data_IF_505603483458
#
_entry.id   IF_505603483458
#
_cell.length_a   1.000
_cell.length_b   1.000
_cell.length_c   1.000
_cell.angle_alpha   90.00
_cell.angle_beta   90.00
_cell.angle_gamma   90.00
#
_symmetry.space_group_name_H-M   'P 1'
#
loop_
_entity.id
_entity.type
_entity.pdbx_description
1 polymer ?
#
# COMPACT_ATOMS: atom_id res chain seq x y z
N UNK A 1 15.08 -47.99 19.43
CA UNK A 1 15.68 -47.20 18.26
C UNK A 1 14.69 -46.81 17.42
N UNK A 2 13.79 -47.41 16.90
CA UNK A 2 12.78 -46.69 16.23
C UNK A 2 11.63 -46.11 16.98
N UNK A 3 11.26 -46.19 18.04
CA UNK A 3 10.50 -44.62 18.52
C UNK A 3 11.05 -43.28 19.26
N UNK A 4 12.33 -43.56 19.10
CA UNK A 4 13.65 -42.24 18.93
C UNK A 4 13.22 -41.33 17.39
N UNK A 5 13.45 -42.34 16.38
CA UNK A 5 13.30 -41.86 15.36
C UNK A 5 11.89 -41.35 15.09
N UNK A 6 10.95 -42.02 14.95
CA UNK A 6 9.58 -41.42 14.91
C UNK A 6 9.51 -40.21 15.44
N UNK A 7 9.83 -39.88 16.80
CA UNK A 7 9.72 -38.40 18.17
C UNK A 7 10.72 -37.26 16.91
N UNK A 8 12.13 -37.77 16.49
CA UNK A 8 12.79 -36.79 15.81
C UNK A 8 12.06 -36.13 14.29
N UNK A 9 11.06 -36.92 13.90
CA UNK A 9 10.65 -36.79 12.64
C UNK A 9 9.30 -35.92 12.98
N UNK A 10 7.85 -36.52 14.00
CA UNK A 10 7.46 -35.01 14.29
C UNK A 10 7.80 -33.95 15.10
N UNK A 11 9.05 -33.61 15.40
CA UNK A 11 9.26 -32.35 16.05
C UNK A 11 10.11 -32.06 15.10
N UNK A 12 10.53 -32.42 14.42
CA UNK A 12 11.24 -31.61 12.55
C UNK A 12 9.57 -31.33 11.69
N UNK A 13 8.75 -31.85 11.71
CA UNK A 13 7.39 -31.47 10.95
C UNK A 13 7.06 -30.75 12.06
N UNK A 14 6.84 -30.66 12.97
CA UNK A 14 6.27 -29.50 14.20
C UNK A 14 6.84 -28.42 13.73
N UNK A 15 8.13 -28.36 14.07
CA UNK A 15 8.52 -27.01 13.70
C UNK A 15 8.47 -26.51 12.30
N UNK A 16 8.36 -27.21 11.35
CA UNK A 16 8.44 -26.85 10.43
C UNK A 16 6.89 -26.19 10.06
N UNK A 17 5.87 -26.78 10.20
CA UNK A 17 4.43 -26.70 9.92
C UNK A 17 4.13 -25.49 10.91
N UNK A 18 4.77 -25.15 12.30
CA UNK A 18 4.74 -23.96 13.01
C UNK A 18 5.38 -22.34 11.89
N UNK A 19 6.50 -22.80 11.32
CA UNK A 19 7.04 -21.76 10.35
C UNK A 19 6.03 -21.27 9.41
N UNK A 20 6.17 -22.26 8.68
CA UNK A 20 4.95 -21.75 7.70
C UNK A 20 3.45 -21.23 8.34
N UNK A 21 3.00 -21.37 9.47
CA UNK A 21 1.90 -20.75 9.84
C UNK A 21 2.27 -18.98 10.22
N UNK A 22 3.50 -19.39 10.94
CA UNK A 22 4.26 -17.95 11.23
C UNK A 22 4.38 -16.98 9.98
N UNK A 23 4.78 -17.54 9.14
CA UNK A 23 5.03 -16.57 7.69
C UNK A 23 3.75 -16.28 7.19
N UNK A 24 2.61 -17.58 7.03
CA UNK A 24 1.33 -17.03 6.40
C UNK A 24 0.73 -15.96 7.28
N UNK A 25 0.64 -16.37 8.85
CA UNK A 25 0.19 -15.23 9.61
C UNK A 25 0.84 -14.27 8.71
N UNK A 26 2.15 -13.64 9.06
CA UNK A 26 3.29 -12.60 8.56
C UNK A 26 2.21 -11.98 7.10
N UNK A 27 2.52 -12.86 6.84
CA UNK A 27 2.31 -12.31 5.31
C UNK A 27 0.61 -12.02 5.21
N UNK A 28 -0.25 -12.57 6.07
CA UNK A 28 -1.42 -11.76 6.21
C UNK A 28 -1.53 -10.61 6.62
N UNK A 29 -0.76 -10.77 7.81
CA UNK A 29 -0.95 -8.77 8.80
C UNK A 29 0.49 -8.00 7.86
N UNK A 30 1.19 -8.18 6.96
CA UNK A 30 2.01 -7.31 5.69
C UNK A 30 0.61 -6.28 5.48
N UNK A 31 0.79 -4.99 6.23
CA UNK A 31 -0.06 -3.82 5.47
C UNK A 31 1.20 -3.20 4.60
N UNK A 32 0.53 -2.75 3.78
CA UNK A 32 1.08 -2.00 2.29
C UNK A 32 0.15 -0.38 2.27
N UNK A 33 1.03 0.28 2.49
CA UNK A 33 0.69 1.82 2.45
C UNK A 33 0.95 2.40 0.94
N UNK A 34 0.41 3.05 0.55
CA UNK A 34 0.52 3.92 -0.69
C UNK A 34 -0.18 5.49 -0.66
N UNK A 35 0.83 6.50 -0.15
CA UNK A 35 0.85 7.99 0.02
C UNK A 35 1.27 8.39 -1.33
N UNK A 36 -0.63 9.45 -1.79
CA UNK A 36 -0.34 10.17 -3.15
C UNK A 36 -0.53 11.47 -3.04
N UNK A 37 0.11 12.63 -3.28
CA UNK A 37 0.56 13.84 -3.29
C UNK A 37 0.05 14.59 -4.16
N UNK A 38 -0.66 15.82 -4.14
CA UNK A 38 -1.32 16.32 -4.86
C UNK A 38 -0.69 17.68 -5.86
N UNK A 39 -1.53 18.14 -6.55
CA UNK A 39 -0.89 19.72 -7.68
C UNK A 39 0.32 20.73 -6.57
N UNK A 40 1.18 20.64 -7.35
CA UNK A 40 2.71 21.48 -7.53
C UNK A 40 2.88 21.17 -5.54
N UNK A 41 3.28 19.85 -5.49
CA UNK A 41 3.68 18.86 -4.88
C UNK A 41 4.43 17.80 -5.21
N UNK A 42 5.20 17.40 -4.07
CA UNK A 42 6.60 16.68 -4.06
C UNK A 42 6.02 15.74 -3.47
N UNK A 43 6.87 14.34 -3.20
CA UNK A 43 7.09 13.08 -1.83
C UNK A 43 7.40 13.82 -0.47
N UNK A 44 8.41 15.00 -0.83
CA UNK A 44 9.11 15.96 0.30
C UNK A 44 8.59 16.73 0.75
N UNK A 45 6.95 17.28 0.37
CA UNK A 45 6.66 18.06 0.77
C UNK A 45 5.70 17.54 1.54
N UNK A 46 5.48 18.55 2.86
CA UNK A 46 4.30 18.87 3.77
C UNK A 46 4.66 17.70 4.94
N UNK A 47 3.65 16.76 4.92
CA UNK A 47 3.84 15.70 6.17
C UNK A 47 4.19 14.43 5.74
N UNK A 48 4.16 13.90 4.14
CA UNK A 48 4.65 12.53 3.78
C UNK A 48 6.07 11.80 3.84
N UNK A 49 6.95 12.70 4.18
CA UNK A 49 7.75 11.82 4.34
C UNK A 49 7.80 11.52 6.02
N UNK A 50 7.49 12.11 6.85
CA UNK A 50 7.18 12.00 8.27
C UNK A 50 6.03 11.20 8.65
N UNK A 51 5.37 11.32 7.95
CA UNK A 51 4.24 9.77 8.04
C UNK A 51 5.02 8.69 7.50
N UNK A 52 5.48 8.52 6.60
CA UNK A 52 6.41 7.30 6.22
C UNK A 52 7.01 6.78 7.27
N UNK A 53 8.18 7.77 8.03
CA UNK A 53 9.00 7.56 8.93
C UNK A 53 8.80 7.27 10.57
N UNK A 54 6.81 8.02 10.20
CA UNK A 54 6.56 7.29 11.90
C UNK A 54 5.67 5.92 11.63
N UNK A 55 5.29 5.82 10.55
CA UNK A 55 3.75 4.64 10.81
C UNK A 55 4.69 3.22 10.19
N UNK A 56 5.82 2.88 9.43
CA UNK A 56 6.49 1.62 8.90
C UNK A 56 7.19 1.34 10.24
N UNK A 57 7.13 0.19 9.68
CA UNK A 57 7.19 -1.07 10.82
C UNK A 57 7.52 -2.42 9.94
N UNK A 58 7.69 -3.61 10.81
CA UNK A 58 8.04 -4.92 10.55
C UNK A 58 6.95 -5.40 9.89
N UNK A 59 5.77 -5.01 9.85
CA UNK A 59 4.60 -5.73 9.23
C UNK A 59 4.06 -4.23 8.30
N UNK A 60 4.50 -3.09 7.95
CA UNK A 60 3.62 -1.79 7.41
C UNK A 60 4.95 -1.35 6.30
N UNK A 61 4.55 -1.65 5.63
CA UNK A 61 5.30 -1.23 4.50
C UNK A 61 4.64 0.59 3.75
N UNK A 62 5.17 1.37 3.60
CA UNK A 62 5.03 2.70 3.17
C UNK A 62 5.21 3.04 2.13
N UNK A 63 4.90 3.46 0.64
CA UNK A 63 5.61 3.53 -0.46
C UNK A 63 4.96 5.06 -0.68
N UNK A 64 5.80 6.28 -0.90
CA UNK A 64 5.41 7.85 -1.60
C UNK A 64 5.60 7.46 -3.07
N UNK A 65 4.17 7.48 -3.35
CA UNK A 65 4.08 7.67 -4.60
C UNK A 65 4.46 9.38 -5.49
N UNK A 66 5.59 9.25 -6.17
CA UNK A 66 6.14 10.56 -7.08
C UNK A 66 5.27 10.59 -8.50
N UNK A 67 4.72 11.80 -8.44
CA UNK A 67 3.99 12.10 -9.70
C UNK A 67 4.97 12.58 -10.56
N UNK A 68 4.89 12.69 -12.01
CA UNK A 68 5.62 13.74 -12.51
C UNK A 68 5.16 14.74 -12.92
N UNK A 69 5.71 15.90 -13.27
CA UNK A 69 4.99 17.51 -13.31
C UNK A 69 4.01 17.81 -12.50
N UNK A 70 4.43 17.98 -11.31
CA UNK A 70 3.34 18.18 -10.23
C UNK A 70 2.29 19.57 -10.80
N UNK A 71 3.46 20.95 -11.20
CA UNK A 71 2.89 21.79 -11.59
C UNK A 71 2.32 21.43 -13.33
N UNK A 72 1.90 21.03 -13.55
CA UNK A 72 1.34 20.79 -14.66
C UNK A 72 0.74 18.95 -15.07
N UNK A 73 -0.12 18.84 -14.15
CA UNK A 73 -0.62 17.08 -13.75
C UNK A 73 -1.37 17.06 -15.01
N UNK A 74 -0.47 15.83 -15.90
CA UNK A 74 -0.87 15.09 -16.56
C UNK A 74 -1.92 13.91 -16.58
N UNK A 75 -3.45 13.66 -16.49
CA UNK A 75 -4.14 12.29 -15.46
C UNK A 75 -3.45 10.85 -16.22
N UNK A 76 -3.15 10.77 -17.54
CA UNK A 76 -2.69 9.30 -18.46
C UNK A 76 -1.42 9.63 -17.73
N UNK A 77 -0.47 10.57 -17.37
CA UNK A 77 1.15 9.74 -16.69
C UNK A 77 0.54 9.61 -15.30
N UNK A 78 -0.26 10.42 -14.58
CA UNK A 78 -0.31 9.91 -12.71
C UNK A 78 -0.87 8.57 -13.40
N UNK A 79 -1.99 8.36 -14.12
CA UNK A 79 -2.47 7.19 -13.84
C UNK A 79 -1.74 6.26 -14.26
N UNK A 80 -0.59 6.17 -15.30
CA UNK A 80 0.11 5.25 -15.61
C UNK A 80 1.10 5.37 -14.16
N UNK A 81 1.93 5.71 -13.67
CA UNK A 81 2.25 5.74 -12.56
C UNK A 81 2.07 5.04 -11.18
N UNK A 82 0.48 5.06 -11.24
CA UNK A 82 -0.28 3.89 -10.46
C UNK A 82 -0.09 2.21 -10.49
N UNK A 83 -0.22 2.51 -12.22
CA UNK A 83 -0.48 0.94 -12.79
C UNK A 83 1.12 0.59 -12.33
N UNK A 84 1.95 1.22 -12.73
CA UNK A 84 3.52 0.82 -12.49
C UNK A 84 3.99 0.48 -10.89
N UNK A 85 3.27 1.12 -10.34
CA UNK A 85 3.82 0.96 -8.72
C UNK A 85 2.83 0.52 -7.89
N UNK A 86 1.77 -0.20 -8.35
CA UNK A 86 0.61 -0.55 -7.38
C UNK A 86 0.05 -1.59 -8.47
N UNK A 87 0.76 -2.84 -8.18
CA UNK A 87 0.86 -4.38 -8.63
C UNK A 87 -0.18 -5.41 -8.62
N UNK A 88 -0.65 -4.80 -6.96
CA UNK A 88 -1.85 -5.38 -6.66
C UNK A 88 -2.68 -4.68 -5.34
N UNK A 89 -4.07 -5.04 -5.22
CA UNK A 89 -4.68 -4.64 -4.11
C UNK A 89 -5.25 -5.31 -3.70
N UNK A 90 -5.54 -5.62 -2.66
CA UNK A 90 -6.09 -6.20 -1.63
C UNK A 90 -6.53 -5.54 -0.17
N UNK A 91 -7.18 -6.03 1.10
CA UNK A 91 -7.83 -5.85 2.21
C UNK A 91 -6.67 -5.41 2.76
N UNK A 92 -4.79 -6.08 2.51
CA UNK A 92 -3.96 -5.74 3.44
C UNK A 92 -3.27 -3.99 2.72
N UNK A 93 -4.50 -3.75 1.13
CA UNK A 93 -3.60 -2.39 0.83
C UNK A 93 -4.30 -1.22 1.24
N UNK A 94 -3.61 -0.13 1.76
CA UNK A 94 -4.42 1.01 2.22
C UNK A 94 -3.62 2.09 1.14
N UNK A 95 -4.33 3.27 1.26
CA UNK A 95 -4.08 4.46 0.62
C UNK A 95 -4.33 5.67 1.65
N UNK A 96 -3.74 6.55 1.41
CA UNK A 96 -3.26 7.88 2.28
C UNK A 96 -3.20 8.73 0.87
N UNK A 97 -4.37 9.65 0.91
CA UNK A 97 -4.24 10.65 -0.18
C UNK A 97 -4.46 12.19 -0.59
N UNK A 98 -4.00 13.16 -0.67
CA UNK A 98 -4.09 14.46 -0.48
C UNK A 98 -4.23 15.17 -1.74
N UNK A 99 -5.67 16.37 -1.69
CA UNK A 99 -6.25 17.30 -2.57
C UNK A 99 -5.86 16.49 -4.10
N UNK A 100 -5.40 16.62 -5.00
CA UNK A 100 -5.88 16.19 -6.67
C UNK A 100 -5.49 14.84 -6.36
N UNK A 101 -4.37 14.27 -5.41
CA UNK A 101 -3.99 12.88 -5.47
C UNK A 101 -5.13 12.06 -5.17
N UNK A 102 -6.93 12.60 -4.30
CA UNK A 102 -7.50 11.85 -4.20
C UNK A 102 -8.48 11.54 -5.41
N UNK A 103 -8.81 12.33 -6.21
CA UNK A 103 -9.59 12.08 -7.40
C UNK A 103 -9.10 11.59 -8.63
N UNK A 104 -7.41 11.37 -8.29
CA UNK A 104 -6.48 10.66 -9.31
C UNK A 104 -6.59 8.81 -8.86
N UNK A 105 -6.34 8.53 -7.08
CA UNK A 105 -6.28 7.49 -6.88
C UNK A 105 -7.86 6.94 -6.94
N UNK A 106 -8.99 7.54 -6.70
CA UNK A 106 -10.56 7.47 -7.03
C UNK A 106 -10.37 6.86 -8.22
N UNK A 107 -10.44 7.90 -9.71
CA UNK A 107 -10.28 7.06 -10.94
C UNK A 107 -9.24 5.95 -11.11
N UNK A 108 -8.32 5.61 -10.43
CA UNK A 108 -7.03 4.23 -10.26
C UNK A 108 -8.25 3.30 -10.18
N UNK A 109 -8.89 3.28 -8.80
CA UNK A 109 -9.73 2.35 -8.21
C UNK A 109 -10.54 1.85 -9.01
N UNK A 110 -11.45 2.64 -9.58
CA UNK A 110 -12.48 2.48 -10.28
C UNK A 110 -12.03 2.23 -11.91
N UNK A 111 -10.95 1.76 -11.93
CA UNK A 111 -10.64 1.80 -13.55
C UNK A 111 -10.12 0.14 -13.63
N UNK A 112 -9.90 0.01 -12.33
CA UNK A 112 -9.61 -1.49 -12.26
C UNK A 112 -10.52 -2.50 -11.41
N UNK A 113 -11.60 -1.66 -11.03
CA UNK A 113 -12.91 -2.07 -10.73
C UNK A 113 -12.24 -3.27 -9.07
N UNK A 114 -11.49 -2.97 -8.64
CA UNK A 114 -10.83 -3.56 -7.29
C UNK A 114 -12.40 -3.61 -6.55
N UNK A 115 -12.54 -4.50 -5.42
CA UNK A 115 -13.72 -5.24 -4.70
C UNK A 115 -12.95 -4.96 -3.41
N UNK A 116 -12.04 -4.78 -3.10
CA UNK A 116 -11.57 -4.77 -1.59
C UNK A 116 -10.35 -3.79 -1.67
N UNK A 117 -10.06 -3.06 -0.04
CA UNK A 117 -9.07 -2.47 -0.15
C UNK A 117 -9.01 -2.60 1.70
N UNK A 118 -7.62 -2.32 1.78
CA UNK A 118 -7.61 -2.61 3.30
C UNK A 118 -8.61 -1.04 4.32
N UNK A 119 -8.26 -0.12 3.24
CA UNK A 119 -8.84 1.43 3.90
C UNK A 119 -8.04 2.74 2.66
N UNK A 120 -8.66 3.54 3.01
CA UNK A 120 -8.28 5.19 2.79
C UNK A 120 -8.66 6.18 2.94
N UNK A 121 -7.11 7.31 3.57
CA UNK A 121 -7.65 8.67 4.14
C UNK A 121 -7.44 9.50 2.66
N UNK A 122 -8.67 10.09 2.82
CA UNK A 122 -8.68 11.42 1.42
C UNK A 122 -8.44 12.80 2.62
N UNK A 123 -7.59 13.04 2.47
CA UNK A 123 -6.92 14.57 3.08
C UNK A 123 -7.55 15.74 1.94
N UNK A 124 -8.26 16.23 1.88
CA UNK A 124 -8.57 17.45 1.73
C UNK A 124 -9.16 17.39 0.04
N UNK A 125 -10.03 16.26 -0.15
CA UNK A 125 -10.26 15.58 -1.68
C UNK A 125 -11.47 16.46 -2.14
N UNK A 126 -11.92 16.51 -3.41
CA UNK A 126 -13.04 17.30 -4.25
C UNK A 126 -13.43 15.75 -4.99
N UNK A 127 -14.43 16.82 -5.55
CA UNK A 127 -15.57 15.25 -6.34
C UNK A 127 -15.61 16.28 -8.07
N UNK A 128 -15.74 17.71 -7.84
CA UNK A 128 -16.21 18.32 -8.85
C UNK A 128 -14.68 19.65 -9.27
N UNK A 129 -15.10 20.54 -9.96
CA UNK A 129 -14.01 21.59 -10.51
C UNK A 129 -14.26 22.52 -9.22
N UNK A 130 -12.90 22.92 -8.62
CA UNK A 130 -12.26 24.00 -8.17
C UNK A 130 -12.76 25.05 -8.72
N UNK A 131 -14.02 26.25 -8.06
CA UNK A 131 -13.88 27.04 -8.53
C UNK A 131 -12.58 28.12 -8.38
N UNK A 132 -12.34 29.52 -9.09
CA UNK A 132 -11.49 30.64 -8.52
C UNK A 132 -12.06 31.26 -7.30
#
# INVERSE_FOLDING_TARGET
MIRKLILLVIFGLMSFVTNAKTLEFQEKNMRQIFVLHGYSASINDHWFLDLKHQIEDENTTVTLIPFPDSEHPDVDAWQKVLDEQIPAVNENTYFVAHSLGVITLLHFLQRHDYQNIGGMILVSGFSGPISD
#
